data_IF_919267542662
#
_entry.id   IF_919267542662
#
_cell.length_a   1.000
_cell.length_b   1.000
_cell.length_c   1.000
_cell.angle_alpha   90.00
_cell.angle_beta   90.00
_cell.angle_gamma   90.00
#
_symmetry.space_group_name_H-M   'P 1'
#
loop_
_entity.id
_entity.type
_entity.pdbx_description
1 polymer ?
#
# COMPACT_ATOMS: atom_id res chain seq x y z
N UNK A 1 51.27 -26.91 -13.32
CA UNK A 1 50.75 -26.47 -14.74
C UNK A 1 49.48 -26.20 -14.07
N UNK A 2 48.79 -25.47 -14.37
CA UNK A 2 47.30 -25.39 -14.08
C UNK A 2 46.48 -24.29 -15.24
N UNK A 3 46.19 -25.66 -16.20
CA UNK A 3 45.34 -25.12 -16.98
C UNK A 3 43.80 -25.69 -16.74
N UNK A 4 43.48 -24.43 -16.62
CA UNK A 4 42.21 -24.49 -16.44
C UNK A 4 41.89 -23.34 -17.44
N UNK A 5 41.23 -24.11 -18.53
CA UNK A 5 40.11 -23.15 -19.61
C UNK A 5 39.05 -22.64 -18.63
N UNK A 6 39.18 -21.17 -19.23
CA UNK A 6 38.08 -20.79 -18.48
C UNK A 6 36.58 -20.98 -19.15
N UNK A 7 35.58 -21.68 -18.45
CA UNK A 7 34.10 -21.85 -19.24
C UNK A 7 34.32 -20.68 -20.51
N UNK A 8 33.65 -20.38 -21.01
CA UNK A 8 33.58 -19.89 -22.08
C UNK A 8 31.93 -19.86 -22.55
N UNK A 9 31.25 -19.24 -22.25
CA UNK A 9 29.88 -19.04 -22.21
C UNK A 9 29.53 -19.23 -23.60
N UNK A 10 28.46 -20.46 -23.30
CA UNK A 10 28.02 -20.93 -24.68
C UNK A 10 27.34 -20.03 -25.52
N UNK A 11 28.04 -19.73 -26.27
CA UNK A 11 27.43 -18.77 -27.32
C UNK A 11 25.60 -19.12 -27.61
N UNK A 12 24.39 -18.34 -27.72
CA UNK A 12 23.28 -18.86 -27.50
C UNK A 12 23.03 -19.18 -29.10
N UNK A 13 22.35 -20.04 -29.42
CA UNK A 13 21.25 -20.38 -30.58
C UNK A 13 20.53 -19.78 -31.12
N UNK A 14 20.61 -19.78 -32.25
CA UNK A 14 19.43 -18.90 -32.95
C UNK A 14 17.98 -18.39 -32.73
N UNK A 15 17.53 -20.01 -32.44
CA UNK A 15 16.28 -20.34 -31.69
C UNK A 15 15.98 -19.84 -30.46
N UNK A 16 17.64 -19.39 -29.27
CA UNK A 16 17.31 -18.48 -28.02
C UNK A 16 17.26 -17.53 -28.05
N UNK A 17 18.01 -16.73 -29.41
CA UNK A 17 18.29 -15.74 -29.41
C UNK A 17 16.54 -14.96 -29.89
N UNK A 18 16.13 -15.69 -30.91
CA UNK A 18 14.79 -15.14 -31.78
C UNK A 18 13.54 -15.44 -30.68
N UNK A 19 13.63 -16.39 -28.98
CA UNK A 19 12.75 -16.24 -28.10
C UNK A 19 13.19 -14.98 -27.07
N UNK A 20 14.44 -15.05 -26.79
CA UNK A 20 14.91 -13.94 -26.29
C UNK A 20 14.10 -12.37 -26.90
N UNK A 21 14.10 -12.08 -27.78
CA UNK A 21 13.85 -10.85 -28.76
C UNK A 21 12.10 -11.22 -28.56
N UNK A 22 11.56 -12.36 -28.94
CA UNK A 22 9.80 -12.25 -28.61
C UNK A 22 9.56 -12.21 -27.40
N UNK A 23 10.34 -12.29 -26.33
CA UNK A 23 10.31 -12.15 -25.11
C UNK A 23 9.97 -10.79 -24.82
N UNK A 24 11.18 -10.17 -24.44
CA UNK A 24 11.27 -8.55 -24.66
C UNK A 24 10.09 -7.94 -25.29
N UNK A 25 9.62 -8.60 -26.69
CA UNK A 25 8.55 -7.44 -27.72
C UNK A 25 7.13 -8.09 -27.26
N UNK A 26 6.87 -8.83 -26.66
CA UNK A 26 5.45 -9.38 -26.19
C UNK A 26 5.82 -8.48 -24.60
N UNK A 27 6.44 -7.98 -24.36
CA UNK A 27 6.03 -7.55 -23.01
C UNK A 27 6.64 -8.84 -21.67
N UNK A 28 7.35 -9.44 -21.87
CA UNK A 28 7.78 -10.27 -20.25
C UNK A 28 7.75 -9.72 -19.51
N UNK A 29 6.84 -9.14 -18.81
CA UNK A 29 6.69 -8.97 -17.77
C UNK A 29 6.87 -9.62 -16.65
N UNK A 30 8.42 -9.40 -15.99
CA UNK A 30 8.79 -10.21 -14.67
C UNK A 30 8.12 -8.57 -13.91
N UNK A 31 7.11 -8.05 -13.91
CA UNK A 31 6.55 -7.30 -13.17
C UNK A 31 5.88 -8.70 -12.78
N UNK A 32 6.08 -9.33 -11.07
CA UNK A 32 5.33 -9.64 -10.17
C UNK A 32 4.32 -8.47 -9.80
N UNK A 33 3.75 -8.10 -10.68
CA UNK A 33 2.28 -7.03 -10.28
C UNK A 33 1.27 -8.18 -9.81
N UNK A 34 1.64 -8.84 -8.70
CA UNK A 34 0.94 -9.18 -8.09
C UNK A 34 -0.66 -8.03 -8.50
N UNK A 35 -1.63 -8.48 -9.24
CA UNK A 35 -2.59 -8.43 -9.54
C UNK A 35 -3.03 -8.05 -7.93
N UNK A 36 -3.00 -7.29 -7.21
CA UNK A 36 -3.63 -6.98 -5.87
C UNK A 36 -5.48 -7.26 -6.14
N UNK A 37 -6.19 -8.58 -6.11
CA UNK A 37 -7.21 -9.24 -6.06
C UNK A 37 -7.55 -7.98 -5.89
N UNK A 38 -9.06 -7.22 -6.45
CA UNK A 38 -9.91 -5.83 -6.29
C UNK A 38 -10.59 -6.03 -5.03
N UNK A 39 -9.45 -5.85 -3.62
CA UNK A 39 -9.60 -5.98 -2.37
C UNK A 39 -10.29 -5.01 -1.93
N UNK A 40 -11.94 -4.62 -2.45
CA UNK A 40 -12.82 -3.62 -2.04
C UNK A 40 -12.47 -3.04 -0.61
N UNK A 41 -12.22 -1.67 -0.83
CA UNK A 41 -11.93 -1.36 0.32
C UNK A 41 -12.72 -1.14 1.42
N UNK A 42 -13.46 -2.09 2.65
CA UNK A 42 -14.68 -1.87 3.05
C UNK A 42 -15.03 -0.67 3.78
N UNK A 43 -16.30 -0.14 3.16
CA UNK A 43 -16.79 1.08 4.10
C UNK A 43 -16.90 1.07 5.37
N UNK A 44 -16.01 1.99 6.53
CA UNK A 44 -16.40 1.85 7.91
C UNK A 44 -16.93 3.01 8.14
N UNK A 45 -17.37 3.18 9.15
CA UNK A 45 -18.10 4.14 9.92
C UNK A 45 -17.03 5.21 10.56
N UNK A 46 -17.95 6.23 10.60
CA UNK A 46 -16.43 7.71 11.11
C UNK A 46 -15.90 7.31 12.75
N UNK A 47 -16.85 6.26 13.41
CA UNK A 47 -16.40 6.20 14.74
C UNK A 47 -15.28 4.90 14.39
N UNK A 48 -15.61 4.23 13.72
CA UNK A 48 -14.05 2.72 13.36
C UNK A 48 -13.09 3.65 12.62
N UNK A 49 -13.18 4.39 12.01
CA UNK A 49 -12.33 5.29 11.21
C UNK A 49 -11.10 6.52 12.42
N UNK A 50 -11.55 6.87 12.81
CA UNK A 50 -11.19 7.24 14.29
C UNK A 50 -10.65 6.49 15.08
N UNK A 51 -11.04 5.55 15.57
CA UNK A 51 -10.72 4.13 16.10
C UNK A 51 -9.33 3.87 15.70
N UNK A 52 -9.50 3.31 14.11
CA UNK A 52 -8.24 2.69 13.57
C UNK A 52 -7.31 3.74 13.98
N UNK A 53 -7.05 4.52 13.46
CA UNK A 53 -6.22 5.57 12.84
C UNK A 53 -5.48 5.89 14.50
N UNK A 54 -6.11 6.38 15.58
CA UNK A 54 -6.04 6.41 16.70
C UNK A 54 -4.64 5.01 16.95
N UNK A 55 -5.39 3.58 16.92
CA UNK A 55 -4.17 2.75 17.16
C UNK A 55 -2.97 2.45 16.10
N UNK A 56 -3.44 2.69 14.99
CA UNK A 56 -1.93 3.28 13.74
C UNK A 56 -1.41 4.22 14.16
N UNK A 57 -1.53 5.65 14.37
CA UNK A 57 -0.61 6.46 15.41
C UNK A 57 0.19 5.84 16.81
N UNK A 58 -0.58 4.96 17.95
CA UNK A 58 0.09 4.85 18.74
C UNK A 58 0.83 3.65 18.62
N UNK A 59 0.55 2.71 17.32
CA UNK A 59 1.71 1.86 16.94
C UNK A 59 2.76 2.46 15.86
N UNK A 60 2.53 3.55 15.27
CA UNK A 60 3.96 4.28 14.67
C UNK A 60 4.70 4.64 15.44
N UNK A 61 4.39 5.42 16.84
CA UNK A 61 5.11 5.96 17.50
C UNK A 61 5.89 4.88 18.24
N UNK A 62 5.18 3.89 18.37
CA UNK A 62 5.91 2.82 18.85
C UNK A 62 7.16 2.03 18.59
N UNK A 63 7.30 2.53 17.44
CA UNK A 63 8.40 1.88 16.09
C UNK A 63 9.76 2.27 16.40
N UNK A 64 10.27 1.46 16.68
CA UNK A 64 12.12 1.39 16.24
C UNK A 64 12.71 1.43 15.32
N UNK A 65 12.04 1.45 13.83
CA UNK A 65 12.14 1.19 12.46
C UNK A 65 12.36 2.69 11.94
N UNK A 66 13.65 3.06 11.40
CA UNK A 66 13.77 4.24 10.80
C UNK A 66 13.31 4.50 9.92
N UNK A 67 12.46 3.40 8.95
CA UNK A 67 11.48 3.43 7.75
C UNK A 67 10.04 4.31 7.88
N UNK A 68 9.95 4.44 9.39
CA UNK A 68 9.11 5.33 9.90
C UNK A 68 8.91 6.58 10.17
N UNK A 69 8.67 7.44 9.16
CA UNK A 69 8.84 8.94 8.45
C UNK A 69 8.41 9.57 9.51
N UNK A 70 8.49 10.41 10.65
CA UNK A 70 7.84 11.67 11.23
C UNK A 70 7.11 12.43 10.59
N UNK A 71 7.22 13.06 9.12
CA UNK A 71 6.60 13.49 8.55
C UNK A 71 4.93 12.98 8.20
N UNK A 72 5.16 11.55 8.28
CA UNK A 72 4.12 10.99 7.63
C UNK A 72 2.61 10.59 8.84
N UNK A 73 3.77 10.45 10.13
CA UNK A 73 3.02 10.77 11.30
C UNK A 73 2.50 12.15 11.81
N UNK A 74 2.59 13.37 11.05
CA UNK A 74 1.97 14.32 11.11
C UNK A 74 0.64 14.20 10.17
N UNK A 75 0.73 13.57 8.56
CA UNK A 75 -0.10 13.14 8.12
C UNK A 75 -1.13 12.79 8.75
N UNK A 76 -1.21 11.37 9.10
CA UNK A 76 -1.84 10.87 10.20
C UNK A 76 -2.53 11.58 11.22
N UNK A 77 -1.75 12.17 11.92
CA UNK A 77 -2.34 13.39 13.21
C UNK A 77 -3.30 14.25 12.57
N UNK A 78 -3.18 15.08 11.18
CA UNK A 78 -4.03 15.90 10.85
C UNK A 78 -5.30 15.13 10.38
N UNK A 79 -5.09 13.78 9.92
CA UNK A 79 -6.48 13.22 9.51
C UNK A 79 -7.37 12.69 10.50
N UNK A 80 -6.60 12.58 11.94
CA UNK A 80 -7.47 12.18 13.20
C UNK A 80 -8.45 13.34 13.53
N UNK A 81 -7.88 14.21 13.27
CA UNK A 81 -8.24 15.75 13.88
C UNK A 81 -9.60 16.09 12.67
N UNK A 82 -9.34 15.43 11.21
CA UNK A 82 -10.98 15.46 10.55
C UNK A 82 -11.61 14.94 11.16
N UNK A 83 -11.31 13.67 10.83
CA UNK A 83 -12.02 12.37 11.58
C UNK A 83 -12.96 12.67 12.38
N UNK A 84 -12.36 13.15 13.45
CA UNK A 84 -12.52 13.59 14.95
C UNK A 84 -13.89 14.76 14.51
N UNK A 85 -13.80 15.90 13.92
CA UNK A 85 -14.31 16.59 13.19
C UNK A 85 -16.08 16.04 12.53
N UNK A 86 -15.77 15.20 11.61
CA UNK A 86 -16.62 14.54 11.26
C UNK A 86 -17.24 13.64 12.04
N UNK A 87 -16.92 13.00 12.68
CA UNK A 87 -17.57 12.37 13.91
C UNK A 87 -18.42 12.76 15.25
N UNK A 88 -17.83 14.13 15.49
CA UNK A 88 -18.77 15.53 15.99
C UNK A 88 -20.02 15.76 15.40
N UNK A 89 -19.34 16.28 14.38
CA UNK A 89 -20.72 16.69 13.89
C UNK A 89 -22.13 15.80 12.92
N UNK A 90 -21.43 14.48 12.78
CA UNK A 90 -22.31 13.04 12.53
C UNK A 90 -23.10 13.11 13.19
N UNK A 91 -22.81 13.28 15.17
CA UNK A 91 -23.70 13.28 16.23
C UNK A 91 -24.25 14.38 16.20
N UNK A 92 -24.21 16.19 15.93
CA UNK A 92 -24.90 16.66 16.13
C UNK A 92 -26.03 16.53 15.02
N UNK A 93 -25.85 15.95 13.80
CA UNK A 93 -27.05 15.78 12.71
C UNK A 93 -28.26 14.80 13.03
N UNK A 94 -27.63 13.63 13.81
CA UNK A 94 -28.34 12.51 14.56
C UNK A 94 -29.51 13.40 15.59
N UNK A 95 -29.11 13.73 15.92
CA UNK A 95 -29.61 14.60 17.30
C UNK A 95 -30.93 15.34 16.97
N UNK A 96 -30.41 16.37 15.47
CA UNK A 96 -31.03 17.27 14.94
C UNK A 96 -32.45 16.64 14.06
N UNK A 97 -31.72 15.54 13.13
CA UNK A 97 -32.80 14.50 13.10
C UNK A 97 -33.83 13.73 14.25
N UNK A 98 -33.57 13.58 14.89
CA UNK A 98 -34.46 13.47 16.04
C UNK A 98 -35.15 14.05 16.31
N UNK A 99 -34.20 15.09 16.46
CA UNK A 99 -36.01 16.46 17.49
C UNK A 99 -37.14 16.60 16.36
N UNK A 100 -36.56 16.42 15.23
CA UNK A 100 -37.70 17.29 13.78
C UNK A 100 -38.82 15.77 13.47
N UNK A 101 -38.43 14.86 13.87
CA UNK A 101 -39.02 13.45 13.68
C UNK A 101 -39.99 13.32 14.46
N UNK A 102 -40.33 14.03 15.68
CA UNK A 102 -41.03 14.04 16.61
C UNK A 102 -42.31 14.77 16.64
#
# INVERSE_FOLDING_TARGET
MLDHEIPTEKNLTDEEIVNLVQFEKEGGNLNDEEEDEDDEIPLVSVKKAVSGLKIFINYFEQQDNSEFNIDDLRVFRKYLRIARTQEFNSKRQSTLDMFFKK
#
